data_IF_347995894032
#
_entry.id   IF_347995894032
#
_cell.length_a   1.000
_cell.length_b   1.000
_cell.length_c   1.000
_cell.angle_alpha   90.00
_cell.angle_beta   90.00
_cell.angle_gamma   90.00
#
_symmetry.space_group_name_H-M   'P 1'
#
loop_
_entity.id
_entity.type
_entity.pdbx_description
1 polymer ?
#
# COMPACT_ATOMS: atom_id res chain seq x y z
N UNK A 1 -7.84 17.52 11.28
CA UNK A 1 -7.05 18.53 11.06
C UNK A 1 -6.33 18.90 12.11
N UNK A 2 -4.87 17.86 12.42
CA UNK A 2 -3.97 18.18 13.16
C UNK A 2 -3.45 19.98 13.68
N UNK A 3 -4.14 20.18 14.57
CA UNK A 3 -3.40 22.03 14.91
C UNK A 3 -2.22 22.05 14.23
N UNK A 4 -1.68 23.10 13.51
CA UNK A 4 -0.45 23.65 13.21
C UNK A 4 0.37 23.65 14.26
N UNK A 5 1.13 22.62 14.78
CA UNK A 5 2.48 23.21 15.16
C UNK A 5 3.58 23.38 13.67
N UNK A 6 3.99 24.58 13.50
CA UNK A 6 4.67 24.64 12.64
C UNK A 6 5.96 24.13 12.10
N UNK A 7 6.52 23.23 11.41
CA UNK A 7 7.29 21.98 11.45
C UNK A 7 8.16 22.88 11.15
N UNK A 8 9.46 22.64 11.91
CA UNK A 8 10.77 23.42 12.02
C UNK A 8 11.19 22.53 10.35
N UNK A 9 11.94 23.40 10.05
CA UNK A 9 12.87 22.58 8.48
C UNK A 9 14.18 21.83 9.34
N UNK A 10 14.33 20.94 8.77
CA UNK A 10 15.36 19.54 9.17
C UNK A 10 16.74 19.44 8.36
N UNK A 11 17.58 19.92 8.67
CA UNK A 11 18.68 19.39 8.05
C UNK A 11 19.61 18.07 8.50
N UNK A 12 19.33 17.21 7.70
CA UNK A 12 20.01 15.73 8.09
C UNK A 12 21.55 15.43 7.19
N UNK A 13 22.68 15.29 7.96
CA UNK A 13 23.91 15.59 7.79
C UNK A 13 24.82 14.14 8.00
N UNK A 14 25.42 14.29 6.52
CA UNK A 14 26.55 12.79 6.91
C UNK A 14 25.90 11.79 6.50
N UNK A 15 24.68 11.40 5.75
CA UNK A 15 24.26 10.22 5.59
C UNK A 15 24.41 9.88 3.64
N UNK A 16 24.27 8.29 3.76
CA UNK A 16 25.03 7.83 2.48
C UNK A 16 23.64 7.19 1.79
N UNK A 17 23.02 7.83 0.52
CA UNK A 17 22.02 7.64 -0.24
C UNK A 17 22.27 6.03 -0.61
N UNK A 18 20.61 5.55 -0.79
CA UNK A 18 20.50 4.64 -0.97
C UNK A 18 19.29 3.97 -1.54
N UNK A 19 19.12 3.15 -2.73
CA UNK A 19 18.02 2.76 -3.77
C UNK A 19 17.25 4.35 -4.56
N UNK A 20 18.24 5.73 -4.61
CA UNK A 20 17.73 6.29 -5.67
C UNK A 20 18.10 6.43 -7.31
N UNK A 21 18.57 5.32 -7.36
CA UNK A 21 18.94 5.04 -9.07
C UNK A 21 20.69 4.69 -8.90
N UNK A 22 21.61 5.49 -9.38
CA UNK A 22 23.18 5.01 -9.31
C UNK A 22 23.75 5.09 -7.95
N UNK A 23 24.31 4.00 -7.85
CA UNK A 23 25.22 4.45 -5.86
C UNK A 23 25.97 4.98 -5.79
N UNK A 24 26.49 5.70 -5.25
CA UNK A 24 26.93 6.32 -4.35
C UNK A 24 27.55 6.32 -3.31
N UNK A 25 28.48 5.64 -2.31
CA UNK A 25 29.41 5.57 -1.26
C UNK A 25 29.49 6.79 -0.62
N UNK A 26 29.54 8.18 -1.09
CA UNK A 26 30.05 9.11 -0.64
C UNK A 26 28.44 9.71 0.45
N UNK A 27 28.91 10.47 1.49
CA UNK A 27 28.21 11.29 2.04
C UNK A 27 27.78 12.07 1.81
N UNK A 28 26.17 12.60 1.94
CA UNK A 28 25.66 13.86 1.67
C UNK A 28 24.93 14.51 2.49
N UNK A 29 24.10 15.62 2.76
CA UNK A 29 23.20 16.65 3.21
C UNK A 29 22.16 16.78 2.57
N UNK A 30 21.19 16.32 3.28
CA UNK A 30 19.88 16.96 2.84
C UNK A 30 18.87 17.81 3.77
N UNK A 31 18.29 18.98 3.00
CA UNK A 31 17.61 19.72 4.39
C UNK A 31 16.28 20.14 3.35
N UNK A 32 15.38 19.07 4.16
CA UNK A 32 14.60 19.31 4.60
C UNK A 32 13.62 20.64 4.75
N UNK A 33 12.48 21.27 3.90
CA UNK A 33 11.52 23.04 4.14
C UNK A 33 11.01 22.72 5.45
N UNK A 34 10.15 23.47 5.80
CA UNK A 34 9.03 23.59 6.83
C UNK A 34 7.52 22.99 6.11
N UNK A 35 8.13 22.72 4.77
CA UNK A 35 6.78 22.29 3.81
C UNK A 35 6.31 21.03 4.20
N UNK A 36 7.63 20.38 4.53
CA UNK A 36 7.88 18.79 4.64
C UNK A 36 8.37 18.15 3.25
N UNK A 37 8.79 18.83 2.05
CA UNK A 37 9.90 18.91 1.06
C UNK A 37 11.08 18.76 1.16
N UNK A 38 11.84 18.42 0.19
CA UNK A 38 13.35 18.25 0.16
C UNK A 38 13.69 19.32 -0.42
N UNK A 39 14.69 20.42 0.11
CA UNK A 39 14.68 21.56 -0.56
C UNK A 39 16.01 22.11 -1.33
N UNK A 40 17.19 21.22 -0.75
CA UNK A 40 18.54 20.97 -1.54
C UNK A 40 19.06 19.46 -0.25
N UNK A 41 20.01 19.28 -1.84
CA UNK A 41 20.61 18.08 -1.32
C UNK A 41 22.27 18.25 -1.77
N UNK A 42 23.29 18.10 -0.82
CA UNK A 42 24.47 18.85 -0.98
C UNK A 42 25.42 18.49 0.56
N UNK A 43 26.99 18.81 -0.08
CA UNK A 43 27.89 18.80 0.90
C UNK A 43 27.96 19.99 1.32
N UNK A 44 27.98 20.01 2.84
CA UNK A 44 28.39 21.25 3.88
C UNK A 44 27.05 22.28 3.60
N UNK A 45 25.57 21.65 3.17
CA UNK A 45 25.07 22.99 3.56
C UNK A 45 24.63 23.88 4.00
N UNK A 46 24.47 25.23 3.55
CA UNK A 46 24.29 26.14 4.66
C UNK A 46 22.26 25.97 4.86
N UNK A 47 22.18 26.05 5.82
CA UNK A 47 21.19 25.91 6.80
C UNK A 47 20.50 27.41 7.89
N UNK A 48 19.35 27.65 7.61
CA UNK A 48 18.53 28.47 8.58
C UNK A 48 19.02 28.29 10.09
N UNK A 49 18.89 29.58 11.12
CA UNK A 49 19.36 29.51 12.42
C UNK A 49 18.33 28.80 13.31
N UNK A 50 17.36 28.31 12.94
CA UNK A 50 16.43 27.42 13.62
C UNK A 50 15.91 26.28 13.17
N UNK A 51 16.63 25.54 11.91
CA UNK A 51 16.65 24.46 11.54
C UNK A 51 17.31 23.42 12.71
N UNK A 52 16.12 22.28 13.23
CA UNK A 52 16.67 21.05 13.51
C UNK A 52 17.66 20.19 12.75
N UNK A 53 18.39 19.50 13.51
CA UNK A 53 19.97 19.06 13.16
C UNK A 53 19.81 17.18 12.99
N UNK A 54 19.87 16.40 12.39
CA UNK A 54 20.35 15.32 13.17
C UNK A 54 21.83 14.73 12.12
N UNK A 55 22.36 14.47 12.81
CA UNK A 55 24.16 13.83 12.24
C UNK A 55 23.84 12.57 11.96
N UNK A 56 24.06 11.99 10.57
CA UNK A 56 23.97 10.65 10.13
C UNK A 56 24.81 9.94 10.39
N UNK A 57 26.15 10.39 10.84
CA UNK A 57 27.27 9.82 11.39
C UNK A 57 28.00 9.27 10.09
N UNK A 58 27.34 8.87 9.00
CA UNK A 58 27.94 7.49 7.99
C UNK A 58 27.17 6.70 7.21
N UNK A 59 25.64 6.66 8.25
CA UNK A 59 24.46 5.79 8.42
C UNK A 59 24.04 5.78 6.87
N UNK A 60 23.16 4.95 6.41
CA UNK A 60 22.41 4.69 5.16
C UNK A 60 20.93 5.72 5.51
N UNK A 61 21.08 6.03 4.22
CA UNK A 61 19.72 6.89 4.20
C UNK A 61 18.91 6.09 2.75
N UNK A 62 17.59 5.94 2.51
CA UNK A 62 16.93 5.26 1.52
C UNK A 62 15.62 6.16 1.44
N UNK A 63 15.02 5.88 0.69
CA UNK A 63 13.43 6.51 -0.05
C UNK A 63 13.00 5.98 1.63
N UNK A 64 11.75 6.86 2.03
CA UNK A 64 10.60 5.86 2.47
C UNK A 64 10.12 4.66 2.83
N UNK A 65 10.24 3.53 3.11
CA UNK A 65 10.22 2.31 3.00
C UNK A 65 8.03 2.07 2.59
N UNK A 66 8.14 1.36 1.35
CA UNK A 66 6.37 1.27 0.89
C UNK A 66 5.83 -0.40 1.50
N UNK A 67 5.43 -0.87 2.32
CA UNK A 67 4.64 -1.90 2.46
C UNK A 67 3.48 -2.07 1.70
N UNK A 68 3.90 -2.93 0.79
CA UNK A 68 2.91 -3.32 -0.35
C UNK A 68 1.44 -4.12 0.28
N UNK A 69 1.53 -5.11 1.06
CA UNK A 69 0.46 -5.40 1.98
C UNK A 69 0.52 -6.11 3.12
N UNK A 70 -0.77 -5.08 4.07
CA UNK A 70 -0.98 -5.14 4.65
C UNK A 70 -2.27 -5.34 5.31
N UNK A 71 -2.85 -5.35 6.16
CA UNK A 71 -4.02 -5.27 6.69
C UNK A 71 -4.44 -4.41 7.78
N UNK A 72 -4.68 -3.76 7.71
CA UNK A 72 -4.64 -2.44 9.08
C UNK A 72 -6.15 -2.03 8.81
N UNK A 73 -7.24 -2.48 9.07
CA UNK A 73 -8.57 -1.85 8.60
C UNK A 73 -9.20 -2.21 10.60
N UNK A 74 -8.02 -1.55 11.23
CA UNK A 74 -8.45 -1.94 12.86
C UNK A 74 -9.83 -1.67 12.85
N UNK A 75 -10.60 -2.52 13.52
CA UNK A 75 -11.74 -2.58 14.65
C UNK A 75 -12.69 -2.53 13.31
N UNK A 76 -12.58 -2.20 11.87
CA UNK A 76 -13.80 -3.14 11.20
C UNK A 76 -13.43 -4.77 10.48
N UNK A 77 -12.24 -4.53 10.76
CA UNK A 77 -11.99 -6.23 10.53
C UNK A 77 -11.40 -6.70 11.53
N UNK A 78 -11.91 -8.57 11.74
CA UNK A 78 -11.02 -9.17 12.90
C UNK A 78 -9.34 -9.55 12.80
N UNK A 79 -8.80 -9.27 11.61
CA UNK A 79 -7.43 -9.46 11.30
C UNK A 79 -6.52 -8.56 11.30
N UNK A 80 -6.99 -7.26 11.00
CA UNK A 80 -6.38 -6.09 10.90
C UNK A 80 -5.75 -5.42 12.35
N UNK A 81 -4.51 -4.65 11.87
CA UNK A 81 -3.64 -4.15 13.50
C UNK A 81 -3.88 -3.08 12.75
N UNK A 82 -3.25 -1.85 14.02
CA UNK A 82 -3.40 -0.57 13.76
C UNK A 82 -1.82 -0.34 12.68
N UNK A 83 -1.98 0.77 12.16
CA UNK A 83 -1.33 1.29 11.09
C UNK A 83 0.31 1.74 12.14
N UNK A 84 -0.11 2.49 13.02
CA UNK A 84 1.04 2.47 13.76
C UNK A 84 2.09 1.40 14.03
N UNK A 85 1.72 0.20 14.09
CA UNK A 85 1.98 -1.23 14.85
C UNK A 85 2.98 -1.73 13.51
N UNK A 86 3.06 -1.41 12.37
CA UNK A 86 3.49 -1.65 11.25
C UNK A 86 4.24 -0.22 9.88
N UNK A 87 3.74 0.55 10.68
CA UNK A 87 3.97 1.88 10.19
C UNK A 87 5.04 2.38 10.52
N UNK A 88 5.54 3.93 10.64
CA UNK A 88 6.57 4.20 10.55
C UNK A 88 7.48 4.42 11.69
N UNK A 89 6.62 4.28 12.86
CA UNK A 89 7.06 4.45 14.39
C UNK A 89 7.67 3.18 14.50
N UNK A 90 7.13 1.83 14.05
CA UNK A 90 8.07 0.53 14.46
C UNK A 90 8.86 0.11 13.41
N UNK A 91 8.78 0.36 11.99
CA UNK A 91 9.36 -0.39 10.78
C UNK A 91 10.09 0.49 9.80
N UNK A 92 10.07 1.87 10.22
CA UNK A 92 10.21 2.89 9.19
C UNK A 92 9.75 2.88 7.85
N UNK A 93 8.31 2.25 8.05
CA UNK A 93 7.44 2.19 6.54
C UNK A 93 6.25 3.55 6.84
N UNK A 94 6.80 4.34 5.48
CA UNK A 94 6.47 5.62 5.45
C UNK A 94 4.77 5.45 4.64
N UNK A 95 4.95 4.33 3.90
CA UNK A 95 3.55 4.64 2.99
C UNK A 95 2.93 2.86 3.07
N UNK A 96 1.79 2.26 3.72
CA UNK A 96 1.26 1.52 3.95
C UNK A 96 -0.26 1.22 2.69
N UNK A 97 -0.13 -0.15 2.17
CA UNK A 97 -0.88 -0.84 1.13
C UNK A 97 -1.72 -1.67 2.15
N UNK A 98 -3.55 -1.05 2.52
CA UNK A 98 -4.34 -2.26 2.92
C UNK A 98 -4.29 -3.19 1.44
N UNK A 99 -4.55 -4.41 1.47
CA UNK A 99 -4.43 -5.50 0.82
C UNK A 99 -5.87 -6.25 0.55
N UNK A 100 -6.90 -5.07 0.66
CA UNK A 100 -7.87 -5.48 0.70
C UNK A 100 -9.09 -6.03 1.51
N UNK A 101 -8.40 -5.87 2.93
CA UNK A 101 -9.21 -5.66 4.45
C UNK A 101 -10.55 -4.93 4.30
N UNK A 102 -10.75 -3.84 3.34
CA UNK A 102 -12.15 -3.21 2.86
C UNK A 102 -12.60 -3.63 1.97
N UNK A 103 -13.78 -3.81 2.68
CA UNK A 103 -15.04 -4.85 1.09
C UNK A 103 -15.00 -3.73 0.34
N UNK A 104 -15.46 -4.47 -0.90
CA UNK A 104 -15.20 -3.44 -2.24
C UNK A 104 -15.73 -2.24 -2.26
N UNK A 105 -17.12 -1.87 -1.66
CA UNK A 105 -17.74 -0.65 -1.19
C UNK A 105 -18.16 -0.57 -0.24
N UNK A 106 -18.78 -1.59 0.51
CA UNK A 106 -19.93 -1.44 1.77
C UNK A 106 -19.68 -0.69 3.17
N UNK A 107 -18.04 -0.89 3.00
CA UNK A 107 -17.42 0.01 4.25
C UNK A 107 -16.45 0.90 4.35
N UNK A 108 -15.71 1.27 2.39
CA UNK A 108 -14.65 2.17 2.52
C UNK A 108 -14.49 3.07 3.02
N UNK A 109 -15.48 3.71 2.53
CA UNK A 109 -16.11 5.06 3.61
C UNK A 109 -15.29 5.43 5.38
N UNK A 110 -15.50 4.53 5.99
CA UNK A 110 -15.40 3.78 7.36
C UNK A 110 -13.67 3.55 7.48
N UNK A 111 -13.40 3.06 6.62
CA UNK A 111 -11.26 2.75 6.06
C UNK A 111 -11.21 3.96 5.81
N UNK A 112 -11.53 4.72 5.24
CA UNK A 112 -10.91 6.47 5.34
C UNK A 112 -10.69 6.95 6.25
N UNK A 113 -12.10 7.27 6.66
CA UNK A 113 -12.39 7.77 7.78
C UNK A 113 -11.92 7.63 8.76
N UNK A 114 -11.63 7.05 9.30
CA UNK A 114 -11.02 6.25 10.39
C UNK A 114 -10.03 5.41 10.58
N UNK A 115 -9.01 5.22 9.40
CA UNK A 115 -7.62 4.57 9.30
C UNK A 115 -7.07 5.75 8.58
N UNK A 116 -7.19 5.92 7.02
CA UNK A 116 -6.66 6.51 6.07
C UNK A 116 -6.52 8.14 6.63
N UNK A 117 -7.38 9.10 6.58
CA UNK A 117 -7.76 10.43 7.17
C UNK A 117 -6.74 10.84 8.43
N UNK A 118 -6.78 9.62 9.39
CA UNK A 118 -5.93 10.59 10.76
C UNK A 118 -4.61 9.83 11.16
N UNK A 119 -4.30 9.04 10.03
CA UNK A 119 -2.40 7.97 10.09
C UNK A 119 -1.76 9.04 9.43
N UNK A 120 -0.58 9.23 10.24
CA UNK A 120 0.57 10.06 10.17
C UNK A 120 1.10 9.40 8.64
N UNK A 121 1.13 7.88 8.26
CA UNK A 121 1.96 7.39 7.07
C UNK A 121 0.74 7.66 6.09
N UNK A 122 1.63 7.70 5.14
CA UNK A 122 0.62 7.68 3.70
C UNK A 122 0.08 6.50 3.50
N UNK A 123 -1.05 6.03 3.54
CA UNK A 123 -1.94 4.96 3.80
C UNK A 123 -2.80 5.09 2.23
N UNK A 124 -2.66 3.84 1.18
CA UNK A 124 -3.38 3.50 0.25
C UNK A 124 -4.26 2.04 0.54
N UNK A 125 -5.14 1.59 -0.39
CA UNK A 125 -5.69 0.36 -0.56
C UNK A 125 -6.00 -0.35 -1.68
N UNK A 126 -5.75 -1.46 -1.92
CA UNK A 126 -6.72 -2.46 -3.16
C UNK A 126 -7.95 -2.55 -1.65
N UNK A 127 -8.67 -2.19 -3.19
CA UNK A 127 -10.22 -2.48 -2.83
C UNK A 127 -10.76 -4.23 -2.82
N UNK A 128 -11.20 -4.62 -1.86
CA UNK A 128 -11.42 -6.20 -1.91
C UNK A 128 -12.34 -5.88 -2.95
N UNK A 129 -12.31 -7.28 -4.08
CA UNK A 129 -13.87 -7.35 -5.09
C UNK A 129 -14.74 -7.83 -4.59
N UNK A 130 -14.78 -8.15 -3.54
CA UNK A 130 -16.09 -8.94 -2.11
C UNK A 130 -16.45 -7.38 -1.51
N UNK A 131 -17.88 -7.40 -1.60
CA UNK A 131 -18.55 -6.75 -1.11
C UNK A 131 -18.26 -6.50 0.28
N UNK A 132 -17.82 -6.81 1.35
CA UNK A 132 -17.95 -7.18 2.86
C UNK A 132 -16.26 -7.13 2.99
N UNK A 133 -15.20 -7.23 2.34
CA UNK A 133 -14.04 -7.67 2.82
C UNK A 133 -13.92 -8.93 3.67
N UNK A 134 -12.41 -8.47 4.69
CA UNK A 134 -12.34 -9.23 5.82
C UNK A 134 -12.92 -9.12 6.66
N UNK A 135 -13.77 -8.64 7.07
CA UNK A 135 -15.34 -8.28 8.28
C UNK A 135 -14.90 -9.61 9.20
N UNK A 136 -14.84 -11.28 8.39
CA UNK A 136 -14.43 -12.48 9.46
C UNK A 136 -13.66 -13.04 8.93
N UNK A 137 -12.73 -12.80 8.65
CA UNK A 137 -11.49 -13.13 7.97
C UNK A 137 -11.24 -14.58 7.69
N UNK A 138 -11.41 -15.58 6.96
CA UNK A 138 -11.31 -16.46 6.28
C UNK A 138 -12.70 -17.81 7.07
N UNK A 139 -13.57 -17.02 8.35
CA UNK A 139 -14.48 -17.56 8.53
C UNK A 139 -15.59 -17.42 7.87
N UNK A 140 -15.99 -16.11 7.44
CA UNK A 140 -16.76 -15.79 6.04
C UNK A 140 -16.63 -15.45 5.14
N UNK A 141 -15.85 -16.63 3.97
CA UNK A 141 -15.68 -15.66 2.79
C UNK A 141 -16.65 -14.83 2.22
N UNK A 142 -15.24 -13.87 1.54
CA UNK A 142 -15.69 -12.26 1.35
C UNK A 142 -16.50 -12.47 -0.68
N UNK A 143 -15.96 -13.65 -1.28
CA UNK A 143 -16.40 -13.98 -2.31
C UNK A 143 -17.16 -15.24 -2.50
N UNK A 144 -18.49 -15.73 -2.45
CA UNK A 144 -18.51 -17.16 -1.95
C UNK A 144 -19.63 -17.40 -3.47
N UNK A 145 -20.19 -16.48 -3.55
CA UNK A 145 -21.00 -16.74 -5.34
C UNK A 145 -20.90 -14.66 -6.16
N UNK A 146 -21.25 -14.92 -7.31
CA UNK A 146 -21.56 -13.38 -7.59
C UNK A 146 -22.10 -12.29 -6.90
N UNK A 147 -23.17 -12.84 -5.66
CA UNK A 147 -24.01 -11.82 -5.21
C UNK A 147 -23.32 -11.37 -4.08
N UNK A 148 -21.71 -11.53 -3.94
CA UNK A 148 -20.94 -11.30 -2.82
C UNK A 148 -19.78 -9.98 -3.52
N UNK A 149 -20.45 -9.92 -5.25
CA UNK A 149 -19.96 -8.55 -6.43
C UNK A 149 -20.48 -7.64 -6.39
N UNK A 150 -20.90 -6.71 -6.27
CA UNK A 150 -21.15 -5.50 -6.56
C UNK A 150 -20.57 -4.36 -7.81
N UNK A 151 -20.63 -4.56 -8.91
CA UNK A 151 -19.53 -3.94 -10.04
C UNK A 151 -20.07 -2.33 -10.24
N UNK A 152 -21.00 -2.41 -9.76
CA UNK A 152 -21.85 -0.60 -10.35
C UNK A 152 -21.07 -0.08 -8.62
N UNK A 153 -21.17 -0.30 -7.62
CA UNK A 153 -21.19 0.33 -6.54
C UNK A 153 -19.72 -0.15 -6.28
N UNK A 154 -18.82 -0.60 -6.39
CA UNK A 154 -16.89 -0.61 -6.66
C UNK A 154 -16.87 0.49 -7.50
N UNK A 155 -17.06 0.96 -8.94
CA UNK A 155 -16.86 1.69 -10.06
C UNK A 155 -17.26 3.03 -9.17
N UNK A 156 -18.57 3.17 -8.76
CA UNK A 156 -18.97 4.30 -7.55
C UNK A 156 -17.40 4.68 -6.46
N UNK A 157 -17.51 3.70 -5.68
CA UNK A 157 -16.23 3.23 -4.78
C UNK A 157 -15.44 4.14 -4.88
N UNK A 158 -14.84 3.65 -6.19
CA UNK A 158 -13.40 3.92 -6.94
C UNK A 158 -13.43 5.14 -7.20
N UNK A 159 -14.51 6.04 -7.91
CA UNK A 159 -14.50 7.37 -8.27
C UNK A 159 -14.26 7.92 -7.26
N UNK A 160 -14.55 7.97 -5.95
CA UNK A 160 -14.89 8.63 -5.29
C UNK A 160 -14.13 8.86 -3.84
N UNK A 161 -12.92 7.81 -3.98
CA UNK A 161 -11.71 7.46 -3.45
C UNK A 161 -10.64 7.37 -4.31
N UNK A 162 -10.62 7.70 -5.40
CA UNK A 162 -9.30 7.55 -6.46
C UNK A 162 -7.96 7.62 -6.26
N UNK A 163 -8.19 8.91 -4.96
CA UNK A 163 -6.62 9.65 -4.28
C UNK A 163 -6.21 8.10 -3.47
N UNK A 164 -7.16 7.06 -3.08
CA UNK A 164 -6.95 6.26 -1.97
C UNK A 164 -6.37 4.98 -2.55
N UNK A 165 -7.21 4.43 -3.49
CA UNK A 165 -7.50 3.12 -3.79
C UNK A 165 -6.92 3.06 -5.37
N UNK A 166 -5.74 2.33 -5.27
CA UNK A 166 -4.40 1.79 -6.31
C UNK A 166 -4.41 0.21 -6.80
N UNK A 167 -6.13 -0.28 -6.78
CA UNK A 167 -6.67 -1.47 -7.73
C UNK A 167 -7.35 -2.33 -7.14
N UNK A 168 -7.65 -3.01 -7.32
CA UNK A 168 -8.53 -4.34 -6.87
C UNK A 168 -7.55 -5.75 -6.52
N UNK A 169 -8.51 -5.97 -4.91
CA UNK A 169 -7.56 -6.95 -4.71
C UNK A 169 -8.50 -8.61 -4.69
N UNK A 170 -8.03 -9.41 -5.05
CA UNK A 170 -8.83 -10.82 -5.13
C UNK A 170 -8.05 -12.07 -4.53
N UNK A 171 -8.62 -12.77 -3.44
CA UNK A 171 -8.06 -13.71 -3.05
C UNK A 171 -8.31 -15.37 -3.78
N UNK A 172 -8.04 -15.59 -4.42
CA UNK A 172 -7.97 -16.84 -5.54
C UNK A 172 -7.76 -17.81 -4.67
N UNK A 173 -8.24 -18.30 -3.37
CA UNK A 173 -8.19 -19.69 -2.74
C UNK A 173 -9.41 -20.57 -3.12
N UNK A 174 -8.87 -21.54 -3.59
CA UNK A 174 -9.83 -22.72 -4.26
C UNK A 174 -10.73 -23.24 -3.53
N UNK A 175 -10.32 -23.70 -2.06
CA UNK A 175 -11.11 -24.21 -0.87
C UNK A 175 -12.03 -23.12 -0.21
N UNK A 176 -11.81 -21.93 -0.87
CA UNK A 176 -12.91 -20.39 0.24
C UNK A 176 -13.62 -19.87 -0.84
N UNK A 177 -13.16 -19.87 -2.29
CA UNK A 177 -13.66 -18.66 -3.26
C UNK A 177 -14.68 -19.80 -4.40
N UNK A 178 -15.06 -19.91 -4.44
CA UNK A 178 -16.23 -20.81 -5.90
C UNK A 178 -15.94 -20.09 -6.98
N UNK A 179 -16.36 -18.53 -7.02
CA UNK A 179 -16.20 -17.57 -8.16
C UNK A 179 -14.72 -17.84 -9.04
N UNK A 180 -13.32 -17.55 -8.19
CA UNK A 180 -12.44 -17.49 -8.71
C UNK A 180 -12.04 -18.71 -9.01
N UNK A 181 -12.57 -19.93 -8.20
CA UNK A 181 -11.91 -21.74 -8.32
C UNK A 181 -12.48 -21.98 -9.22
N UNK A 182 -14.28 -21.18 -10.20
CA UNK A 182 -14.55 -21.88 -11.28
C UNK A 182 -13.79 -20.99 -12.45
N UNK A 183 -13.90 -19.72 -12.33
CA UNK A 183 -12.91 -19.30 -13.82
C UNK A 183 -11.95 -19.59 -13.63
N UNK A 184 -10.82 -19.74 -12.76
CA UNK A 184 -9.64 -20.35 -12.62
C UNK A 184 -9.46 -22.00 -13.04
N UNK A 185 -10.28 -22.61 -12.78
CA UNK A 185 -10.26 -24.15 -13.28
C UNK A 185 -10.98 -24.04 -14.50
N UNK A 186 -11.84 -23.41 -15.05
CA UNK A 186 -12.13 -22.83 -16.76
C UNK A 186 -10.92 -22.78 -17.34
N UNK A 187 -10.17 -21.43 -16.63
CA UNK A 187 -8.48 -20.46 -17.90
C UNK A 187 -7.86 -21.51 -17.38
N UNK A 188 -7.28 -22.55 -16.53
CA UNK A 188 -7.02 -23.80 -16.36
C UNK A 188 -6.92 -25.26 -17.31
N UNK A 189 -8.20 -25.19 -17.94
CA UNK A 189 -8.05 -26.12 -18.56
C UNK A 189 -8.40 -25.52 -19.95
N UNK A 190 -8.78 -24.34 -20.50
CA UNK A 190 -8.79 -23.85 -22.06
C UNK A 190 -7.09 -23.44 -22.04
N UNK A 191 -5.94 -23.02 -20.99
CA UNK A 191 -4.98 -23.15 -21.37
C UNK A 191 -4.10 -24.82 -21.41
N UNK A 192 -4.67 -25.75 -21.06
CA UNK A 192 -4.23 -26.66 -21.41
C UNK A 192 -4.94 -27.35 -22.47
N UNK A 193 -5.93 -27.29 -22.95
CA UNK A 193 -6.34 -27.65 -24.28
C UNK A 193 -5.55 -26.91 -25.31
N UNK A 194 -5.22 -25.46 -25.22
CA UNK A 194 -4.71 -24.65 -26.50
C UNK A 194 -3.17 -25.37 -25.89
N UNK A 195 -2.51 -25.94 -24.74
CA UNK A 195 -1.06 -26.65 -24.78
C UNK A 195 -1.09 -27.85 -25.84
N UNK A 196 -2.38 -29.21 -25.62
CA UNK A 196 -2.22 -29.96 -26.14
C UNK A 196 -2.84 -29.98 -27.75
N UNK A 197 -3.62 -29.08 -27.78
CA UNK A 197 -3.76 -28.52 -29.46
C UNK A 197 -2.39 -28.34 -30.22
N UNK A 198 -1.17 -27.27 -29.85
CA UNK A 198 -0.32 -27.27 -30.48
C UNK A 198 0.60 -28.65 -30.81
N UNK A 199 0.28 -29.76 -30.09
CA UNK A 199 1.91 -30.34 -30.14
C UNK A 199 1.60 -31.71 -31.58
N UNK A 200 0.09 -31.62 -32.32
CA UNK A 200 -0.30 -32.23 -33.42
C UNK A 200 -0.39 -31.44 -34.97
N UNK A 201 0.96 -30.34 -34.83
CA UNK A 201 0.84 -30.18 -36.13
C UNK A 201 2.27 -30.99 -37.11
N UNK A 202 2.02 -30.83 -38.02
CA UNK A 202 3.27 -32.05 -38.75
C UNK A 202 4.45 -30.99 -39.12
N UNK A 203 5.35 -31.53 -38.18
CA UNK A 203 6.29 -31.20 -38.62
C UNK A 203 7.18 -31.15 -40.41
N UNK A 204 7.16 -30.53 -40.76
CA UNK A 204 7.41 -30.54 -42.55
C UNK A 204 9.16 -30.24 -42.73
#
# INVERSE_FOLDING_TARGET
>A
MISGEQAKPLLITNVRPVAFGEHSDTTTDILVGKDGNISAIGKSLNAPAEVERIDGKGAWISPGWVDLHVHIWHGGTDISIRPSECGAERGGVTTLVDAGSAGGEANFHGFREYVIEPARERIKAFLNLGSIGLVACNRVPELRDIKDIDLDRILECYAANSEHIVGIKVRGQPRHNRVVGRYASQAWQEDREDTESAHDGPCG
#
